data_IF_055880034466
#
_entry.id   IF_055880034466
#
_cell.length_a   1.000
_cell.length_b   1.000
_cell.length_c   1.000
_cell.angle_alpha   90.00
_cell.angle_beta   90.00
_cell.angle_gamma   90.00
#
_symmetry.space_group_name_H-M   'P 1'
#
loop_
_entity.id
_entity.type
_entity.pdbx_description
1 polymer ?
#
# COMPACT_ATOMS: atom_id res chain seq x y z
N UNK A 1 -21.15 8.27 -6.33
CA UNK A 1 -19.63 8.27 -7.29
C UNK A 1 -19.15 6.31 -7.16
N UNK A 2 -19.77 6.26 -7.93
CA UNK A 2 -19.15 4.71 -8.14
C UNK A 2 -17.87 4.95 -8.66
N UNK A 3 -16.83 4.95 -7.61
CA UNK A 3 -15.00 5.02 -7.64
C UNK A 3 -15.05 3.50 -8.08
N UNK A 4 -15.02 3.39 -9.88
CA UNK A 4 -14.18 2.25 -10.23
C UNK A 4 -12.98 1.92 -9.62
N UNK A 5 -13.00 1.42 -8.37
CA UNK A 5 -11.89 1.47 -6.89
C UNK A 5 -10.61 1.02 -8.45
N UNK A 6 -9.21 1.32 -8.67
CA UNK A 6 -8.60 0.68 -9.04
C UNK A 6 -7.84 -0.57 -8.84
N UNK A 7 -7.18 -0.86 -9.21
CA UNK A 7 -6.61 -2.58 -9.31
C UNK A 7 -5.55 -2.45 -7.72
N UNK A 8 -5.05 -1.00 -7.64
CA UNK A 8 -3.79 -0.65 -6.95
C UNK A 8 -5.31 -0.21 -5.48
N UNK A 9 -6.19 0.51 -5.35
CA UNK A 9 -6.83 1.26 -4.35
C UNK A 9 -7.38 -0.79 -3.73
N UNK A 10 -7.59 -1.51 -4.74
CA UNK A 10 -8.40 -2.89 -3.94
C UNK A 10 -6.88 -3.47 -3.29
N UNK A 11 -5.87 -3.59 -3.90
CA UNK A 11 -4.53 -4.11 -3.77
C UNK A 11 -4.27 -3.34 -2.04
N UNK A 12 -4.46 -2.25 -2.09
CA UNK A 12 -4.32 -1.37 -0.77
C UNK A 12 -5.30 -1.42 0.40
N UNK A 13 -6.75 -1.43 0.17
CA UNK A 13 -7.54 -2.15 0.49
C UNK A 13 -7.54 -3.31 1.34
N UNK A 14 -6.91 -4.60 0.25
CA UNK A 14 -6.49 -5.80 1.27
C UNK A 14 -5.05 -5.65 2.23
N UNK A 15 -4.08 -4.51 2.04
CA UNK A 15 -3.26 -4.39 2.78
C UNK A 15 -3.66 -3.94 4.43
N UNK A 16 -4.23 -2.75 4.29
CA UNK A 16 -4.76 -2.27 5.82
C UNK A 16 -5.52 -3.70 6.24
N UNK A 17 -6.45 -4.52 5.80
CA UNK A 17 -7.18 -5.40 6.18
C UNK A 17 -6.22 -6.61 7.55
N UNK A 18 -5.33 -6.92 6.21
CA UNK A 18 -3.79 -7.95 6.63
C UNK A 18 -3.17 -6.88 7.94
N UNK A 19 -2.81 -5.73 7.93
CA UNK A 19 -2.33 -4.87 8.98
C UNK A 19 -3.33 -5.26 10.10
N UNK A 20 -4.39 -4.34 10.04
CA UNK A 20 -5.22 -4.70 11.09
C UNK A 20 -5.57 -6.09 12.05
N UNK A 21 -5.13 -6.73 10.90
CA UNK A 21 -5.21 -8.41 11.38
C UNK A 21 -4.26 -8.86 12.64
N UNK A 22 -3.19 -8.13 11.90
CA UNK A 22 -1.33 -8.26 12.76
C UNK A 22 -1.76 -7.34 14.10
N UNK A 23 -2.35 -6.40 14.22
CA UNK A 23 -2.42 -5.19 14.94
C UNK A 23 -3.71 -5.73 16.30
N UNK A 24 -4.37 -6.87 15.58
CA UNK A 24 -5.66 -7.00 16.13
C UNK A 24 -5.04 -8.29 17.74
N UNK A 25 -3.97 -9.26 16.80
CA UNK A 25 -2.87 -10.08 17.49
C UNK A 25 -1.52 -10.00 18.24
N UNK A 26 -1.61 -8.51 17.90
CA UNK A 26 -0.03 -7.53 18.70
C UNK A 26 -0.64 -6.80 19.91
N UNK A 27 -2.02 -6.51 20.05
CA UNK A 27 -2.46 -5.54 21.01
C UNK A 27 -1.75 -6.05 22.29
N UNK A 28 -1.42 -4.93 23.26
CA UNK A 28 -0.55 -4.98 24.19
C UNK A 28 0.52 -5.81 24.43
N UNK A 29 0.88 -5.67 22.96
CA UNK A 29 2.35 -6.08 22.63
C UNK A 29 3.45 -4.45 21.98
N UNK A 30 4.42 -4.54 22.55
CA UNK A 30 5.07 -3.45 22.19
C UNK A 30 5.43 -2.89 20.72
N UNK A 31 4.99 -3.88 19.72
CA UNK A 31 4.88 -3.86 18.42
C UNK A 31 3.77 -3.02 18.03
N UNK A 32 2.56 -2.50 18.88
CA UNK A 32 1.40 -2.21 18.33
C UNK A 32 1.41 -0.49 17.73
N UNK A 33 2.49 0.10 18.56
CA UNK A 33 2.54 1.56 17.84
C UNK A 33 3.30 1.64 16.26
N UNK A 34 4.03 0.54 16.35
CA UNK A 34 5.43 0.45 14.70
C UNK A 34 3.79 0.15 14.19
N UNK A 35 2.63 -1.14 14.20
CA UNK A 35 1.74 -1.58 13.53
C UNK A 35 1.04 -0.33 12.81
N UNK A 36 0.57 0.58 14.14
CA UNK A 36 -0.16 1.75 13.80
C UNK A 36 0.13 2.34 12.95
N UNK A 37 1.72 2.79 12.83
CA UNK A 37 2.30 3.74 12.13
C UNK A 37 1.98 2.84 10.31
N UNK A 38 2.19 1.69 10.44
CA UNK A 38 2.27 1.08 9.26
C UNK A 38 0.94 1.41 8.87
N UNK A 39 0.09 0.60 9.83
CA UNK A 39 -1.68 1.03 9.04
C UNK A 39 -1.90 2.47 8.88
N UNK A 40 -1.37 3.79 9.66
CA UNK A 40 -1.35 5.12 9.31
C UNK A 40 -0.66 5.33 7.77
N UNK A 41 0.18 4.54 7.78
CA UNK A 41 1.09 4.69 6.12
C UNK A 41 0.27 4.20 5.29
N UNK A 42 -0.37 3.09 4.99
CA UNK A 42 -1.54 2.27 4.52
C UNK A 42 -2.82 3.28 4.15
N UNK A 43 -3.16 3.61 5.11
CA UNK A 43 -4.06 4.60 4.92
C UNK A 43 -3.67 5.55 4.38
N UNK A 44 -2.57 6.62 3.73
CA UNK A 44 -2.24 7.30 3.64
C UNK A 44 -2.00 7.37 1.67
N UNK A 45 -1.44 5.59 1.66
CA UNK A 45 -1.24 5.47 -0.07
C UNK A 45 -2.93 4.74 -0.38
N UNK A 46 -4.03 4.46 0.04
CA UNK A 46 -5.27 4.81 -0.22
C UNK A 46 -5.70 5.88 -0.33
N UNK A 47 -5.44 6.84 0.33
CA UNK A 47 -5.67 8.41 -0.07
C UNK A 47 -5.66 8.98 -1.51
N UNK A 48 -4.10 8.36 -1.42
CA UNK A 48 -3.32 9.00 -2.65
C UNK A 48 -3.98 8.57 -3.30
N UNK A 49 -4.08 7.57 -3.92
CA UNK A 49 -4.37 6.68 -4.96
C UNK A 49 -5.75 6.89 -5.53
N UNK A 50 -6.49 7.25 -4.59
CA UNK A 50 -7.94 7.94 -4.73
C UNK A 50 -7.77 9.23 -4.98
N UNK A 51 -6.53 9.66 -5.21
CA UNK A 51 -6.60 11.58 -5.56
C UNK A 51 -5.59 11.54 -6.85
N UNK A 52 -4.87 10.46 -7.11
CA UNK A 52 -4.32 9.85 -8.72
C UNK A 52 -2.87 10.20 -7.95
N UNK A 53 -2.68 10.43 -6.81
CA UNK A 53 -1.08 11.29 -6.65
C UNK A 53 -0.34 9.81 -5.47
N UNK A 54 -0.24 8.73 -6.08
CA UNK A 54 0.45 7.08 -5.67
C UNK A 54 1.56 7.33 -5.47
N UNK A 55 2.15 7.59 -6.84
CA UNK A 55 3.29 7.93 -7.21
C UNK A 55 4.07 9.08 -6.24
N UNK A 56 3.25 9.93 -6.16
CA UNK A 56 4.02 11.17 -5.75
C UNK A 56 4.07 10.48 -4.36
N UNK A 57 3.03 10.26 -3.49
CA UNK A 57 3.22 9.88 -2.31
C UNK A 57 4.21 8.94 -1.62
N UNK A 58 4.54 8.00 -3.07
CA UNK A 58 5.32 6.80 -2.78
C UNK A 58 7.18 7.69 -2.66
N UNK A 59 7.08 8.72 -3.36
CA UNK A 59 8.41 9.73 -3.59
C UNK A 59 9.94 8.52 -4.17
N UNK A 60 9.37 7.63 -5.08
CA UNK A 60 10.67 7.18 -6.05
C UNK A 60 10.72 5.72 -4.77
N UNK A 61 10.34 5.53 -3.61
CA UNK A 61 9.89 4.28 -2.67
C UNK A 61 9.13 3.08 -3.53
N UNK A 62 9.43 1.68 -3.04
CA UNK A 62 8.66 0.71 -2.98
C UNK A 62 7.73 1.20 -1.82
N UNK A 63 7.01 0.09 -2.24
CA UNK A 63 5.40 -0.35 -1.59
C UNK A 63 6.35 -0.70 0.31
N UNK A 64 7.36 -1.96 0.05
CA UNK A 64 7.72 -2.19 1.23
C UNK A 64 8.24 -1.51 1.97
N UNK A 65 8.81 -0.22 1.42
CA UNK A 65 9.90 0.75 2.38
C UNK A 65 9.09 2.00 2.84
N UNK A 66 8.23 2.32 1.81
CA UNK A 66 6.98 2.78 2.47
C UNK A 66 7.03 2.42 3.58
N UNK A 67 6.22 1.21 4.00
CA UNK A 67 5.54 0.63 5.04
C UNK A 67 6.83 0.00 6.10
N UNK A 68 8.06 -0.03 5.93
CA UNK A 68 8.91 -0.37 6.65
C UNK A 68 9.32 -1.46 6.62
N UNK A 69 10.75 -1.64 6.19
CA UNK A 69 11.27 -3.38 5.77
C UNK A 69 11.59 -3.74 6.73
N UNK A 70 11.78 -3.78 7.79
CA UNK A 70 11.64 -4.49 9.35
C UNK A 70 10.77 -5.28 9.48
N UNK A 71 9.31 -4.23 9.45
CA UNK A 71 7.82 -4.46 9.51
C UNK A 71 7.65 -5.70 8.68
N UNK A 72 7.61 -5.22 7.55
CA UNK A 72 7.38 -6.54 6.21
C UNK A 72 7.72 -7.90 6.07
N UNK A 73 9.30 -7.71 6.75
CA UNK A 73 9.98 -9.06 7.05
C UNK A 73 9.64 -10.08 7.72
N UNK A 74 9.53 -8.63 9.56
CA UNK A 74 8.31 -9.67 10.18
C UNK A 74 6.72 -10.49 10.28
N UNK A 75 5.91 -9.67 9.14
CA UNK A 75 4.82 -10.04 8.88
C UNK A 75 4.53 -10.27 7.70
N UNK A 76 5.05 -11.47 6.98
CA UNK A 76 4.92 -12.61 5.66
C UNK A 76 3.55 -12.34 5.26
N UNK A 77 2.60 -12.33 6.19
CA UNK A 77 1.40 -12.35 5.34
C UNK A 77 0.60 -11.26 4.59
N UNK A 78 1.73 -10.13 4.82
CA UNK A 78 1.14 -8.92 3.81
C UNK A 78 1.94 -8.53 3.07
N UNK A 79 2.90 -9.28 2.24
CA UNK A 79 3.82 -9.48 1.18
C UNK A 79 3.15 -9.68 0.15
N UNK A 80 2.04 -10.66 0.20
CA UNK A 80 1.06 -10.92 -1.18
C UNK A 80 0.77 -9.56 -1.67
N UNK A 81 -0.32 -8.82 -0.27
CA UNK A 81 -0.57 -7.52 -0.94
C UNK A 81 0.07 -6.34 -1.70
N UNK A 82 1.70 -6.59 -0.73
CA UNK A 82 2.21 -5.57 -1.22
C UNK A 82 2.89 -5.44 -2.66
N UNK A 83 3.45 -7.19 -3.19
CA UNK A 83 3.24 -7.26 -4.72
C UNK A 83 2.04 -6.95 -5.51
N UNK A 84 1.20 -7.08 -4.97
CA UNK A 84 -0.26 -7.22 -6.13
C UNK A 84 -0.11 -5.41 -6.11
N UNK A 85 0.21 -4.39 -5.02
CA UNK A 85 -0.03 -2.85 -5.52
C UNK A 85 1.15 -2.86 -6.15
N UNK A 86 2.65 -3.38 -5.74
CA UNK A 86 3.48 -2.91 -7.18
C UNK A 86 3.01 -3.31 -8.12
N UNK A 87 2.73 -4.29 -8.92
CA UNK A 87 2.14 -4.65 -10.29
C UNK A 87 1.16 -3.70 -10.56
N UNK A 88 0.41 -3.26 -9.47
CA UNK A 88 -0.57 -2.36 -10.11
C UNK A 88 0.03 -1.30 -10.50
N UNK A 89 0.63 -0.43 -9.39
CA UNK A 89 1.20 0.63 -9.85
C UNK A 89 2.19 0.49 -10.94
N UNK A 90 2.94 -0.24 -11.44
CA UNK A 90 3.58 -0.93 -12.48
C UNK A 90 2.85 -1.09 -13.99
N UNK A 91 1.63 -1.11 -13.64
CA UNK A 91 0.68 -1.32 -15.12
C UNK A 91 0.43 0.31 -15.14
N UNK A 92 0.25 0.78 -13.99
CA UNK A 92 -0.34 2.63 -14.27
C UNK A 92 0.79 3.47 -14.93
N UNK A 93 2.09 3.25 -14.76
CA UNK A 93 3.20 3.96 -15.20
C UNK A 93 3.12 3.17 -16.57
N UNK A 94 2.99 1.89 -17.06
CA UNK A 94 2.86 1.52 -18.46
C UNK A 94 1.98 1.89 -19.16
N UNK A 95 0.82 2.35 -18.91
CA UNK A 95 -0.17 2.94 -19.12
C UNK A 95 -0.24 4.47 -19.19
N UNK A 96 0.41 5.16 -18.86
CA UNK A 96 0.90 6.51 -18.81
C UNK A 96 1.76 6.94 -19.66
N UNK A 97 2.56 5.85 -20.28
CA UNK A 97 3.69 6.23 -21.18
C UNK A 97 3.11 6.03 -22.75
N UNK A 98 1.87 5.41 -22.87
CA UNK A 98 1.44 5.24 -24.59
C UNK A 98 0.38 6.33 -24.42
N UNK A 99 0.31 7.63 -23.93
CA UNK A 99 -0.61 8.40 -23.64
C UNK A 99 0.03 10.18 -23.96
N UNK A 100 1.39 10.02 -24.37
CA UNK A 100 2.46 10.91 -24.94
C UNK A 100 2.97 11.19 -25.90
N UNK A 101 2.23 10.16 -27.18
CA UNK A 101 2.83 10.40 -28.85
C UNK A 101 1.38 10.84 -29.39
N UNK A 102 1.10 11.38 -29.49
CA UNK A 102 0.06 11.95 -30.65
C UNK A 102 -0.14 13.49 -31.40
#
# INVERSE_FOLDING_TARGET
MKKNRSEAARAIGKLISSIQKEWGDELGCGNAEITENVMGAAHKLLQAETSGKLLEELAQLNVRQYLGDLWVQSHPSVKPAITAIENAINKINSSQNTRGQG
#
